data_IF_448232910538
#
_entry.id   IF_448232910538
#
_cell.length_a   1.000
_cell.length_b   1.000
_cell.length_c   1.000
_cell.angle_alpha   90.00
_cell.angle_beta   90.00
_cell.angle_gamma   90.00
#
_symmetry.space_group_name_H-M   'P 1'
#
loop_
_entity.id
_entity.type
_entity.pdbx_description
1 polymer ?
#
# COMPACT_ATOMS: atom_id res chain seq x y z
N UNK A 1 -40.28 15.80 1.71
CA UNK A 1 -41.17 15.84 2.92
C UNK A 1 -42.89 15.83 2.77
N UNK A 2 -43.37 14.86 2.06
CA UNK A 2 -44.61 14.78 1.80
C UNK A 2 -45.61 14.58 3.20
N UNK A 3 -46.41 16.05 3.16
CA UNK A 3 -47.15 16.16 4.28
C UNK A 3 -48.37 16.02 3.74
N UNK A 4 -48.54 14.61 4.32
CA UNK A 4 -50.08 14.28 3.69
C UNK A 4 -51.32 15.08 4.35
N UNK A 5 -52.40 15.34 3.58
CA UNK A 5 -53.59 16.40 4.78
C UNK A 5 -54.24 15.68 5.83
N UNK A 6 -54.28 16.57 6.90
CA UNK A 6 -54.45 16.01 7.95
C UNK A 6 -55.88 15.09 8.31
N UNK A 7 -56.88 15.39 7.05
CA UNK A 7 -58.09 14.45 6.69
C UNK A 7 -57.63 13.46 6.76
N UNK A 8 -56.76 13.08 5.80
CA UNK A 8 -56.62 11.34 5.46
C UNK A 8 -56.27 10.35 6.97
N UNK A 9 -55.11 10.99 7.69
CA UNK A 9 -54.60 10.31 9.03
C UNK A 9 -56.15 10.14 9.87
N UNK A 10 -57.50 10.68 10.25
CA UNK A 10 -58.09 10.56 10.80
C UNK A 10 -58.65 9.00 10.37
N UNK A 11 -58.45 8.80 9.67
CA UNK A 11 -59.06 7.40 9.11
C UNK A 11 -58.33 5.99 9.00
N UNK A 12 -57.05 6.02 9.62
CA UNK A 12 -56.36 5.42 9.37
C UNK A 12 -56.61 4.48 11.14
N UNK A 13 -56.00 3.45 11.39
CA UNK A 13 -56.18 2.36 12.82
C UNK A 13 -55.01 3.07 13.37
N UNK A 14 -54.87 3.19 14.39
CA UNK A 14 -53.77 4.10 15.77
C UNK A 14 -52.28 3.45 15.47
N UNK A 15 -52.51 2.31 14.91
CA UNK A 15 -50.88 1.22 14.30
C UNK A 15 -50.41 1.72 12.93
N UNK A 16 -51.35 2.37 12.52
CA UNK A 16 -50.99 2.89 11.23
C UNK A 16 -50.09 4.40 11.40
N UNK A 17 -50.71 5.16 12.23
CA UNK A 17 -50.71 6.38 12.35
C UNK A 17 -49.26 6.35 13.22
N UNK A 18 -49.09 5.56 14.20
CA UNK A 18 -47.77 5.40 15.24
C UNK A 18 -46.57 4.95 13.67
N UNK A 19 -46.60 4.17 12.93
CA UNK A 19 -46.13 3.72 12.12
C UNK A 19 -45.69 4.81 10.51
N UNK A 20 -46.46 5.68 10.50
CA UNK A 20 -46.04 7.03 9.80
C UNK A 20 -45.53 7.45 10.17
N UNK A 21 -45.56 8.03 11.69
CA UNK A 21 -44.75 9.04 12.67
C UNK A 21 -43.62 8.32 13.12
N UNK A 22 -43.31 7.40 13.10
CA UNK A 22 -41.91 7.00 13.76
C UNK A 22 -40.58 6.79 12.64
N UNK A 23 -39.88 7.90 13.40
CA UNK A 23 -38.67 8.20 12.88
C UNK A 23 -37.21 7.19 12.93
N UNK A 24 -37.36 6.52 13.63
CA UNK A 24 -37.01 5.33 13.54
C UNK A 24 -36.27 4.73 12.21
N UNK A 25 -37.28 4.16 11.51
CA UNK A 25 -37.15 3.75 10.53
C UNK A 25 -36.47 4.56 9.48
N UNK A 26 -36.53 5.84 9.35
CA UNK A 26 -35.51 7.21 8.46
C UNK A 26 -33.96 6.85 9.09
N UNK A 27 -33.32 6.77 10.28
CA UNK A 27 -32.35 6.66 10.76
C UNK A 27 -31.72 5.22 9.77
N UNK A 28 -32.32 4.13 10.37
CA UNK A 28 -31.87 2.91 9.83
C UNK A 28 -31.93 2.66 8.23
N UNK A 29 -32.61 3.56 7.28
CA UNK A 29 -32.18 3.73 5.68
C UNK A 29 -30.99 4.74 5.58
N UNK A 30 -30.89 5.78 6.69
CA UNK A 30 -29.59 6.55 6.10
C UNK A 30 -28.48 5.73 6.86
N UNK A 31 -28.55 4.78 7.72
CA UNK A 31 -27.43 4.40 8.14
C UNK A 31 -26.92 3.11 6.95
N UNK A 32 -28.04 2.44 6.06
CA UNK A 32 -27.89 1.29 5.66
C UNK A 32 -26.93 1.76 4.30
N UNK A 33 -27.54 3.07 3.68
CA UNK A 33 -27.20 3.52 3.23
C UNK A 33 -25.20 4.49 3.24
N UNK A 34 -25.58 4.88 4.42
CA UNK A 34 -24.11 5.70 4.73
C UNK A 34 -22.91 4.41 5.43
N UNK A 35 -23.37 2.89 5.42
CA UNK A 35 -22.50 2.23 5.90
C UNK A 35 -21.87 1.50 5.16
N UNK A 36 -21.98 0.67 4.23
CA UNK A 36 -21.26 1.19 2.83
C UNK A 36 -20.06 2.08 1.84
N UNK A 37 -20.55 3.33 2.24
CA UNK A 37 -19.55 4.12 1.90
C UNK A 37 -18.46 4.16 2.80
N UNK A 38 -18.97 4.52 4.08
CA UNK A 38 -17.64 4.37 5.26
C UNK A 38 -17.17 3.25 5.13
N UNK A 39 -17.31 1.73 4.79
CA UNK A 39 -16.71 0.61 4.81
C UNK A 39 -15.91 0.94 3.83
N UNK A 40 -16.48 1.38 2.71
CA UNK A 40 -15.69 1.76 1.18
C UNK A 40 -14.53 2.44 1.55
N UNK A 41 -14.32 3.73 2.33
CA UNK A 41 -13.86 4.22 2.94
C UNK A 41 -12.60 4.08 3.70
N UNK A 42 -12.99 3.21 4.37
CA UNK A 42 -12.25 2.87 5.23
C UNK A 42 -11.10 1.85 4.69
N UNK A 43 -11.66 1.03 3.87
CA UNK A 43 -10.86 0.17 3.28
C UNK A 43 -9.59 0.33 2.34
N UNK A 44 -10.28 1.93 1.38
CA UNK A 44 -9.30 2.24 0.70
C UNK A 44 -8.10 3.47 1.35
N UNK A 45 -8.46 3.96 2.79
CA UNK A 45 -7.57 4.43 3.27
C UNK A 45 -6.62 3.44 3.99
N UNK A 46 -7.23 2.48 3.91
CA UNK A 46 -6.24 1.15 4.65
C UNK A 46 -4.84 0.95 3.33
N UNK A 47 -5.37 0.89 2.20
CA UNK A 47 -4.46 0.22 0.81
C UNK A 47 -4.21 1.47 0.78
N UNK A 48 -4.36 2.57 0.76
CA UNK A 48 -3.07 3.87 0.68
C UNK A 48 -2.48 4.06 1.11
N UNK A 49 -2.58 3.74 2.60
CA UNK A 49 -1.10 4.09 3.69
C UNK A 49 -0.76 2.52 3.66
N UNK A 50 -0.85 1.47 3.33
CA UNK A 50 -0.24 0.38 3.03
C UNK A 50 0.34 0.60 1.81
N UNK A 51 0.15 1.79 0.50
CA UNK A 51 1.14 1.87 -0.44
C UNK A 51 2.10 2.82 0.02
N UNK A 52 1.86 3.82 0.44
CA UNK A 52 2.61 4.73 1.32
C UNK A 52 3.82 4.34 1.63
N UNK A 53 3.35 3.53 2.30
CA UNK A 53 4.61 2.61 3.67
C UNK A 53 5.08 1.56 2.88
N UNK A 54 5.06 1.22 1.85
CA UNK A 54 5.86 0.08 0.52
C UNK A 54 6.64 1.30 0.18
N UNK A 55 6.12 2.33 -0.27
CA UNK A 55 7.24 3.63 -0.79
C UNK A 55 7.95 3.70 -0.24
N UNK A 56 7.61 4.47 0.89
CA UNK A 56 8.75 4.93 1.94
C UNK A 56 9.73 3.59 1.86
N UNK A 57 9.62 2.61 2.60
CA UNK A 57 10.30 1.23 3.00
C UNK A 57 11.36 1.08 2.05
N UNK A 58 10.73 1.06 0.14
CA UNK A 58 11.63 0.82 -0.95
C UNK A 58 12.79 1.77 -1.14
N UNK A 59 12.06 3.51 -0.66
CA UNK A 59 13.23 4.29 -1.25
C UNK A 59 14.35 4.16 0.26
N UNK A 60 14.08 4.08 1.14
CA UNK A 60 15.14 3.90 2.32
C UNK A 60 15.77 2.81 2.32
N UNK A 61 15.30 1.71 1.95
CA UNK A 61 16.08 0.46 1.64
C UNK A 61 16.85 0.41 0.67
N UNK A 62 16.37 1.55 -0.37
CA UNK A 62 17.24 0.99 -1.80
C UNK A 62 18.96 2.08 -1.40
N UNK A 63 18.83 3.67 -0.42
CA UNK A 63 19.47 4.44 0.18
C UNK A 63 20.37 3.39 1.16
N UNK A 64 19.91 2.74 1.58
CA UNK A 64 20.59 2.04 2.88
C UNK A 64 21.71 1.31 2.43
N UNK A 65 21.30 0.47 1.69
CA UNK A 65 22.07 -0.51 0.59
C UNK A 65 23.13 -0.07 -0.10
N UNK A 66 22.74 1.18 -0.76
CA UNK A 66 23.74 1.91 -1.66
C UNK A 66 24.58 2.58 -0.83
N UNK A 67 24.51 2.85 0.45
CA UNK A 67 25.57 3.65 1.53
C UNK A 67 26.48 2.52 1.75
N UNK A 68 25.39 1.09 2.34
CA UNK A 68 26.74 0.13 2.91
C UNK A 68 27.45 -0.92 2.57
N UNK A 69 26.74 -0.93 0.52
CA UNK A 69 27.57 -1.22 -0.20
C UNK A 69 28.91 -0.50 -0.88
N UNK A 70 28.67 1.17 -1.08
CA UNK A 70 29.49 1.57 -1.19
C UNK A 70 30.92 1.87 0.06
N UNK A 71 30.42 1.93 1.36
CA UNK A 71 31.54 2.02 2.44
C UNK A 71 32.46 1.03 2.30
N UNK A 72 32.34 -0.42 1.80
CA UNK A 72 33.29 -1.28 1.89
C UNK A 72 33.94 -1.06 0.86
N UNK A 73 35.74 -1.26 1.17
CA UNK A 73 36.46 -0.94 0.45
C UNK A 73 36.61 -2.71 -0.61
N UNK A 74 36.10 -3.76 0.16
CA UNK A 74 36.07 -4.99 -0.46
C UNK A 74 34.58 -5.30 -0.27
N UNK A 75 33.94 -5.89 -0.97
CA UNK A 75 32.88 -6.50 -0.80
C UNK A 75 32.72 -8.17 -1.25
N UNK A 76 32.35 -9.07 -0.04
CA UNK A 76 32.66 -10.76 -0.56
C UNK A 76 31.13 -11.29 -0.97
N UNK A 77 31.03 -12.37 -1.47
CA UNK A 77 29.77 -12.46 -1.59
C UNK A 77 29.20 -12.66 -0.27
N UNK A 78 29.80 -13.03 0.74
CA UNK A 78 29.08 -12.90 1.77
C UNK A 78 28.62 -12.20 2.74
N UNK A 79 29.17 -11.03 2.08
CA UNK A 79 28.52 -9.72 2.72
C UNK A 79 27.96 -9.07 1.97
N UNK A 80 27.52 -9.50 0.63
CA UNK A 80 25.98 -9.36 -0.11
C UNK A 80 24.92 -10.13 0.55
N UNK A 81 25.28 -11.26 0.92
CA UNK A 81 24.36 -11.99 1.04
C UNK A 81 23.76 -11.62 2.68
N UNK A 82 24.46 -11.36 3.40
CA UNK A 82 24.06 -10.35 4.46
C UNK A 82 23.51 -9.70 4.52
N UNK A 83 23.80 -8.46 3.89
CA UNK A 83 22.93 -7.23 3.11
C UNK A 83 21.62 -7.49 2.80
N UNK A 84 21.43 -8.68 1.63
CA UNK A 84 20.29 -9.04 1.03
C UNK A 84 19.16 -9.75 2.15
N UNK A 85 19.88 -10.58 3.09
CA UNK A 85 18.75 -11.00 4.34
C UNK A 85 18.48 -10.05 5.39
N UNK A 86 19.44 -8.62 5.89
CA UNK A 86 19.23 -7.70 6.39
C UNK A 86 17.79 -7.12 5.56
N UNK A 87 17.81 -6.99 4.21
CA UNK A 87 16.88 -5.98 3.53
C UNK A 87 15.47 -6.79 3.42
N UNK A 88 15.76 -7.78 3.21
CA UNK A 88 14.14 -8.78 3.91
C UNK A 88 13.57 -8.66 4.77
N UNK A 89 14.33 -8.49 6.35
CA UNK A 89 14.23 -7.79 7.56
C UNK A 89 13.57 -6.63 7.47
N UNK A 90 14.18 -5.17 6.91
CA UNK A 90 14.01 -4.02 7.16
C UNK A 90 12.43 -3.70 5.97
N UNK A 91 12.10 -4.74 5.02
CA UNK A 91 10.89 -4.83 4.15
C UNK A 91 9.61 -4.84 5.42
N UNK A 92 9.82 -5.62 6.34
CA UNK A 92 8.45 -6.46 6.90
C UNK A 92 7.58 -5.05 7.65
N UNK A 93 6.31 -5.86 7.02
CA UNK A 93 5.54 -6.39 7.15
C UNK A 93 5.74 -6.95 5.29
N UNK A 94 5.93 -6.49 4.47
CA UNK A 94 5.94 -7.16 3.11
C UNK A 94 7.20 -8.08 2.82
N UNK A 95 6.46 -8.90 2.02
CA UNK A 95 7.47 -10.11 1.58
C UNK A 95 8.74 -9.71 0.45
N UNK A 96 9.84 -9.45 0.77
CA UNK A 96 10.35 -8.84 -0.53
C UNK A 96 11.24 -10.28 -1.03
N UNK A 97 11.16 -11.19 -0.39
CA UNK A 97 11.77 -12.71 -0.95
C UNK A 97 10.51 -13.15 -2.36
N UNK A 98 9.57 -12.96 -1.80
CA UNK A 98 8.41 -13.50 -2.24
C UNK A 98 8.01 -12.29 -3.67
N UNK A 99 7.78 -11.40 -3.54
CA UNK A 99 7.18 -10.32 -4.33
C UNK A 99 8.44 -9.08 -4.11
N UNK A 100 9.66 -9.45 -4.24
CA UNK A 100 10.33 -7.89 -4.27
C UNK A 100 11.52 -8.53 -4.88
N UNK A 101 12.26 -7.76 -5.53
CA UNK A 101 13.82 -7.72 -6.03
C UNK A 101 14.46 -6.77 -5.60
N UNK A 102 15.56 -7.25 -5.15
CA UNK A 102 17.14 -6.19 -4.80
C UNK A 102 17.96 -6.37 -6.03
N UNK A 103 17.82 -5.72 -6.73
CA UNK A 103 19.25 -5.41 -8.10
C UNK A 103 20.83 -4.45 -6.77
N UNK A 104 21.62 -5.04 -6.49
CA UNK A 104 23.27 -3.73 -7.05
C UNK A 104 24.14 -4.02 -8.23
N UNK A 105 24.56 -3.13 -8.74
CA UNK A 105 25.04 -2.76 -10.23
C UNK A 105 26.05 -1.93 -9.29
N UNK A 106 27.64 -2.43 -9.81
CA UNK A 106 28.16 -1.43 -9.97
C UNK A 106 28.70 -1.46 -11.27
N UNK A 107 28.69 0.16 -11.57
CA UNK A 107 28.89 0.73 -12.41
C UNK A 107 29.94 1.80 -12.73
N UNK A 108 30.70 2.01 -13.23
CA UNK A 108 32.10 3.25 -13.75
C UNK A 108 31.88 3.73 -14.92
N UNK A 109 32.82 4.41 -15.32
CA UNK A 109 32.68 5.23 -16.82
C UNK A 109 34.55 5.67 -17.09
N UNK A 110 35.16 5.29 -18.07
CA UNK A 110 35.99 5.25 -18.30
C UNK A 110 36.20 6.79 -19.03
N UNK A 111 37.16 7.00 -18.74
CA UNK A 111 37.90 8.43 -19.20
C UNK A 111 37.45 8.73 -20.68
N UNK A 112 36.18 9.47 -20.52
CA UNK A 112 35.41 9.75 -22.06
C UNK A 112 34.73 8.53 -23.20
N UNK A 113 34.32 7.61 -22.24
CA UNK A 113 33.56 6.12 -22.38
C UNK A 113 32.09 6.36 -21.74
N UNK A 114 31.65 5.74 -22.38
CA UNK A 114 29.82 5.44 -21.81
C UNK A 114 30.21 4.64 -20.37
N UNK A 115 29.24 4.42 -19.88
CA UNK A 115 29.17 3.79 -18.31
C UNK A 115 29.03 2.35 -18.54
N UNK A 116 29.87 1.82 -17.48
CA UNK A 116 29.68 0.78 -17.90
C UNK A 116 29.45 -0.45 -16.96
N UNK A 117 28.66 -1.73 -16.69
CA UNK A 117 28.29 -2.11 -15.57
C UNK A 117 29.46 -3.04 -15.70
N UNK A 118 30.06 -2.98 -14.40
CA UNK A 118 31.83 -4.11 -13.97
C UNK A 118 30.95 -5.59 -13.33
N UNK A 119 29.84 -5.59 -12.57
CA UNK A 119 29.28 -6.38 -11.78
C UNK A 119 27.57 -5.89 -11.27
N UNK A 120 27.11 -7.02 -11.36
CA UNK A 120 25.47 -7.17 -10.70
C UNK A 120 25.44 -8.02 -10.22
N UNK A 121 25.00 -7.75 -8.56
CA UNK A 121 23.68 -9.63 -7.98
C UNK A 121 22.75 -8.87 -7.84
N UNK A 122 21.70 -9.79 -7.90
CA UNK A 122 20.19 -9.53 -7.37
C UNK A 122 19.61 -10.83 -6.23
N UNK A 123 18.67 -10.22 -5.71
CA UNK A 123 18.26 -10.73 -4.78
C UNK A 123 16.41 -10.65 -4.70
N UNK A 124 15.45 -11.79 -4.60
CA UNK A 124 13.97 -11.25 -4.59
C UNK A 124 13.82 -12.48 -6.09
N UNK A 125 12.45 -12.77 -5.55
CA UNK A 125 11.96 -13.85 -6.91
C UNK A 125 11.58 -13.37 -7.78
N UNK A 126 11.07 -11.85 -8.20
CA UNK A 126 10.54 -11.00 -9.03
C UNK A 126 11.55 -11.35 -10.34
N UNK A 127 10.67 -11.65 -11.82
CA UNK A 127 12.09 -11.33 -12.90
C UNK A 127 12.41 -10.17 -13.22
N UNK A 128 12.13 -9.46 -12.85
CA UNK A 128 12.32 -7.49 -13.29
C UNK A 128 13.63 -7.64 -13.49
N UNK A 129 14.28 -6.60 -14.83
CA UNK A 129 15.63 -6.64 -14.47
C UNK A 129 15.62 -5.17 -14.26
N UNK A 130 17.22 -5.08 -14.31
CA UNK A 130 17.49 -3.72 -14.05
C UNK A 130 17.38 -2.73 -14.99
N UNK A 131 17.68 -1.63 -15.44
CA UNK A 131 17.58 -0.56 -16.32
C UNK A 131 18.35 0.11 -16.42
N UNK A 132 19.46 -0.01 -15.76
CA UNK A 132 21.10 0.17 -16.33
C UNK A 132 21.45 -0.96 -16.73
N UNK A 133 21.91 -0.97 -18.24
CA UNK A 133 22.50 -2.23 -18.97
C UNK A 133 21.64 -2.69 -19.90
#
# INVERSE_FOLDING_TARGET
MLKLPDKFTSYLPLKVQEFLNDKRGVFAIDLAFAAPILAGLMLGGVEVTRFVMLNQKIERTSVTMADLVSQSETLTEGDLSGLFLATSGVMTPFDMDANGKVIVSSVSTPSGGSPTINWQRSYGSQTSSSTVG
#
